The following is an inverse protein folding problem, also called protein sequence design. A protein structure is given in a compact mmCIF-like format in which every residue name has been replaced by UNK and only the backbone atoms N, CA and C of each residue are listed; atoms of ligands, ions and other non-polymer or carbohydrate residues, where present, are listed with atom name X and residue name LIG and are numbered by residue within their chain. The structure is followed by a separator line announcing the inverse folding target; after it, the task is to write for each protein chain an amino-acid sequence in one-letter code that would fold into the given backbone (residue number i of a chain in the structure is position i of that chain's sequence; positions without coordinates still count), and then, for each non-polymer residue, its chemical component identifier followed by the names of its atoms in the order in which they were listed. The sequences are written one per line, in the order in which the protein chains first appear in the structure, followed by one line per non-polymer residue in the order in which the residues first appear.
data_IF_563986077053
#
_entry.id   IF_563986077053
#
_cell.length_a   1.000
_cell.length_b   1.000
_cell.length_c   1.000
_cell.angle_alpha   90.00
_cell.angle_beta   90.00
_cell.angle_gamma   90.00
#
_symmetry.space_group_name_H-M   'P 1'
#
loop_
_entity.id
_entity.type
_entity.pdbx_description
1 polymer ?
#
# COMPACT_ATOMS: atom_id res chain seq x y z
N UNK A 1 19.61 -21.40 14.28
CA UNK A 1 19.09 -20.75 14.56
C UNK A 1 18.66 -19.85 12.93
N UNK A 2 16.98 -20.43 12.70
CA UNK A 2 16.60 -19.27 11.66
C UNK A 2 16.48 -17.94 11.71
N UNK A 3 16.78 -17.17 10.36
CA UNK A 3 16.18 -15.98 10.38
C UNK A 3 15.17 -15.24 10.53
N UNK A 4 15.29 -13.89 11.73
CA UNK A 4 13.85 -13.31 12.18
C UNK A 4 13.09 -13.31 10.85
N UNK A 5 11.01 -13.01 11.28
CA UNK A 5 10.41 -12.46 9.95
C UNK A 5 10.23 -11.21 9.47
N UNK A 6 11.19 -10.86 9.92
CA UNK A 6 11.24 -9.31 9.46
C UNK A 6 12.24 -9.41 7.98
N UNK A 7 13.31 -10.32 8.19
CA UNK A 7 14.10 -10.68 6.88
C UNK A 7 14.13 -11.74 6.27
N UNK A 8 12.97 -13.21 6.67
CA UNK A 8 13.29 -14.12 6.09
C UNK A 8 11.37 -13.91 5.12
N UNK A 9 10.42 -13.52 5.83
CA UNK A 9 9.23 -13.04 5.34
C UNK A 9 9.38 -11.52 4.46
N UNK A 10 10.24 -11.04 4.08
CA UNK A 10 10.47 -10.02 3.21
C UNK A 10 9.21 -10.26 1.57
N UNK A 11 9.44 -11.28 0.91
CA UNK A 11 8.56 -11.34 0.01
C UNK A 11 7.18 -11.65 -0.12
N UNK A 12 7.05 -12.34 1.46
CA UNK A 12 5.84 -12.52 1.41
C UNK A 12 4.84 -11.55 1.57
N UNK A 13 5.65 -10.77 2.42
CA UNK A 13 4.61 -9.38 3.24
C UNK A 13 4.85 -8.29 1.97
N UNK A 14 5.85 -8.49 1.19
CA UNK A 14 6.03 -7.13 0.21
C UNK A 14 5.42 -7.47 -1.16
N UNK A 15 5.40 -9.15 -1.34
CA UNK A 15 4.56 -9.25 -2.36
C UNK A 15 2.98 -8.60 -2.05
N UNK A 16 2.43 -9.36 -1.09
CA UNK A 16 0.77 -9.24 -1.15
C UNK A 16 0.83 -7.78 -1.12
N UNK A 17 1.74 -6.89 -0.08
CA UNK A 17 1.30 -5.64 -0.52
C UNK A 17 1.57 -4.54 -1.61
N UNK A 18 2.72 -5.09 -2.75
CA UNK A 18 2.45 -4.81 -4.06
C UNK A 18 1.15 -5.13 -4.34
N UNK A 19 0.65 -6.22 -4.64
CA UNK A 19 -0.75 -6.96 -4.84
C UNK A 19 -1.69 -5.85 -4.85
N UNK A 20 -1.75 -5.33 -3.56
CA UNK A 20 -2.89 -4.16 -3.24
C UNK A 20 -2.60 -3.13 -3.84
N UNK A 21 -1.26 -2.33 -4.20
CA UNK A 21 -1.27 -1.25 -4.57
C UNK A 21 -1.38 -1.57 -6.55
N UNK A 22 -1.29 -2.43 -6.66
CA UNK A 22 -1.48 -2.73 -7.87
C UNK A 22 -3.05 -2.76 -8.50
N UNK A 23 -3.59 -3.46 -7.69
CA UNK A 23 -5.02 -3.37 -7.58
C UNK A 23 -5.63 -1.88 -7.52
N UNK A 24 -5.37 -1.59 -6.35
CA UNK A 24 -5.59 -0.21 -6.06
C UNK A 24 -5.17 0.86 -7.89
N UNK A 25 -4.26 0.70 -8.31
CA UNK A 25 -3.76 1.64 -9.78
C UNK A 25 -4.55 1.05 -10.67
N UNK A 26 -4.94 -0.14 -10.58
CA UNK A 26 -6.07 -0.81 -11.95
C UNK A 26 -7.26 -0.40 -11.93
N UNK A 27 -8.16 0.31 -10.35
CA UNK A 27 -8.96 0.52 -10.05
C UNK A 27 -9.29 2.32 -10.66
N UNK A 28 -8.06 2.87 -10.35
CA UNK A 28 -7.87 4.40 -10.34
C UNK A 28 -7.29 4.65 -11.70
N UNK A 29 -6.67 3.83 -12.18
CA UNK A 29 -7.04 4.22 -14.02
C UNK A 29 -8.02 3.99 -14.68
N UNK A 30 -8.90 2.88 -13.88
CA UNK A 30 -10.25 2.73 -14.65
C UNK A 30 -11.25 4.19 -14.43
N UNK A 31 -11.05 4.34 -13.20
CA UNK A 31 -11.97 5.50 -12.93
C UNK A 31 -11.35 7.42 -13.39
N UNK A 32 -10.27 6.84 -13.74
CA UNK A 32 -9.56 8.29 -13.96
C UNK A 32 -10.17 8.55 -15.19
N UNK A 33 -10.52 7.18 -16.48
CA UNK A 33 -10.75 7.17 -17.88
C UNK A 33 -12.40 7.36 -17.88
N UNK A 34 -13.19 7.07 -17.12
CA UNK A 34 -14.52 6.91 -16.83
C UNK A 34 -15.06 8.10 -16.91
N UNK A 35 -16.63 8.13 -17.60
CA UNK A 35 -17.31 9.48 -17.05
C UNK A 35 -18.42 9.08 -16.01
N UNK A 36 -17.21 10.09 -15.23
CA UNK A 36 -18.54 10.06 -13.91
C UNK A 36 -19.20 11.66 -13.61
N UNK A 37 -19.66 11.90 -14.49
CA UNK A 37 -20.43 13.09 -14.38
C UNK A 37 -22.15 12.32 -14.56
N UNK A 38 -23.07 13.50 -14.56
CA UNK A 38 -24.27 12.73 -14.35
C UNK A 38 -24.95 14.47 -14.72
N UNK A 39 -26.30 14.28 -15.63
CA UNK A 39 -26.42 12.64 -16.81
C UNK A 39 -25.81 12.67 -17.87
N UNK A 40 -25.48 11.61 -18.37
CA UNK A 40 -24.63 11.10 -19.83
C UNK A 40 -25.59 11.10 -20.55
N UNK A 41 -24.69 12.06 -21.64
CA UNK A 41 -25.36 12.31 -23.07
C UNK A 41 -25.13 11.53 -24.21
N UNK A 42 -25.74 10.67 -24.90
CA UNK A 42 -25.79 9.74 -25.55
C UNK A 42 -26.08 10.09 -26.93
N UNK A 43 -25.34 11.23 -27.56
CA UNK A 43 -25.91 12.10 -28.88
C UNK A 43 -26.43 11.54 -30.05
N UNK A 44 -25.63 10.16 -30.63
CA UNK A 44 -25.63 9.36 -31.60
C UNK A 44 -27.03 8.20 -31.55
N UNK A 45 -27.48 8.42 -29.75
CA UNK A 45 -28.71 7.33 -29.81
C UNK A 45 -29.92 8.39 -29.64
N UNK A 46 -29.73 10.01 -29.34
CA UNK A 46 -31.11 11.15 -28.92
C UNK A 46 -31.08 10.47 -27.15
N UNK A 47 -30.30 10.07 -26.69
CA UNK A 47 -30.67 9.97 -25.08
C UNK A 47 -30.06 10.32 -24.34
N UNK A 48 -30.48 10.94 -22.85
CA UNK A 48 -30.26 11.75 -21.63
C UNK A 48 -30.19 10.30 -20.62
N UNK A 49 -28.75 9.87 -20.29
CA UNK A 49 -29.14 8.90 -18.93
C UNK A 49 -28.78 9.86 -17.68
N UNK A 50 -30.17 9.16 -16.79
CA UNK A 50 -29.21 9.63 -15.40
C UNK A 50 -29.12 8.75 -14.41
N UNK A 51 -28.19 8.49 -13.97
CA UNK A 51 -26.85 7.39 -13.41
C UNK A 51 -26.34 7.97 -12.36
N UNK A 52 -25.58 6.56 -11.47
CA UNK A 52 -24.48 7.19 -10.48
C UNK A 52 -23.46 7.14 -10.53
N UNK A 53 -22.72 7.33 -11.45
CA UNK A 53 -21.58 7.19 -12.07
C UNK A 53 -20.69 8.41 -10.68
N UNK A 54 -21.40 9.20 -10.39
CA UNK A 54 -20.14 10.12 -9.60
C UNK A 54 -19.95 9.53 -8.28
N UNK A 55 -20.58 8.32 -8.00
CA UNK A 55 -19.95 7.87 -6.43
C UNK A 55 -19.10 6.94 -6.62
N UNK A 56 -18.02 7.51 -6.10
CA UNK A 56 -16.54 7.59 -5.96
C UNK A 56 -16.22 6.09 -5.21
N UNK A 57 -17.23 4.97 -4.74
CA UNK A 57 -17.36 4.11 -4.14
C UNK A 57 -16.36 3.14 -4.34
N UNK A 58 -15.62 2.45 -5.48
CA UNK A 58 -14.91 1.94 -5.74
C UNK A 58 -13.48 2.19 -5.75
N UNK A 59 -12.88 3.83 -5.80
CA UNK A 59 -12.34 4.55 -4.93
C UNK A 59 -11.91 4.61 -3.34
N UNK A 60 -12.79 5.00 -2.75
CA UNK A 60 -12.96 4.41 -1.40
C UNK A 60 -12.69 3.31 -0.98
N UNK A 61 -13.10 2.17 -1.45
CA UNK A 61 -13.10 0.42 -1.00
C UNK A 61 -11.38 0.27 -1.52
N UNK A 62 -10.88 0.55 -2.40
CA UNK A 62 -9.42 0.38 -2.76
C UNK A 62 -8.33 1.05 -2.04
N UNK A 63 -8.59 2.31 -1.83
CA UNK A 63 -7.67 3.27 -1.13
C UNK A 63 -7.65 2.75 0.42
N UNK A 64 -8.96 2.19 1.01
CA UNK A 64 -8.70 1.72 2.42
C UNK A 64 -7.60 0.31 2.37
N UNK A 65 -7.99 -0.61 1.62
CA UNK A 65 -7.24 -1.69 1.24
C UNK A 65 -5.82 -1.80 1.06
N UNK A 66 -5.36 -0.36 0.35
CA UNK A 66 -4.20 0.34 0.02
C UNK A 66 -3.92 0.87 1.79
N UNK A 67 -4.36 1.13 2.31
CA UNK A 67 -3.91 2.25 3.60
C UNK A 67 -3.40 0.51 4.23
N UNK A 68 -4.16 -0.40 4.39
CA UNK A 68 -3.81 -1.22 5.35
C UNK A 68 -2.48 -2.14 4.68
N UNK A 69 -2.27 -2.23 3.23
CA UNK A 69 -1.23 -2.68 2.81
C UNK A 69 0.40 -1.60 3.14
N UNK A 70 0.04 -0.25 2.88
CA UNK A 70 0.88 0.43 3.51
C UNK A 70 1.69 -0.08 4.93
N UNK A 71 0.36 0.15 6.24
CA UNK A 71 0.81 0.04 7.17
C UNK A 71 1.62 -1.54 7.42
N UNK A 72 1.35 -2.42 6.62
CA UNK A 72 2.60 -3.61 6.81
C UNK A 72 3.46 -3.64 6.31
N UNK A 73 3.69 -3.13 4.98
CA UNK A 73 5.04 -2.40 4.80
C UNK A 73 6.02 -1.74 5.88
N UNK A 74 5.33 -0.30 6.37
CA UNK A 74 5.41 0.26 7.73
C UNK A 74 6.00 -0.57 8.76
N UNK A 75 5.40 -1.93 9.29
CA UNK A 75 5.31 -1.85 9.94
C UNK A 75 6.76 -3.44 10.21
N UNK A 76 6.73 -4.10 8.96
CA UNK A 76 7.70 -4.89 8.75
C UNK A 76 8.91 -4.49 8.73
N UNK A 77 9.18 -3.04 8.40
CA UNK A 77 10.37 -2.39 8.06
C UNK A 77 11.16 -2.02 8.94
N UNK A 78 10.25 -1.56 9.74
CA UNK A 78 10.16 -0.92 11.66
C UNK A 78 10.89 -2.49 12.46
N UNK A 79 9.82 -3.54 12.44
CA UNK A 79 10.69 -4.39 12.68
C UNK A 79 11.86 -4.68 12.74
N UNK A 80 12.35 -4.56 11.14
CA UNK A 80 13.88 -5.17 10.54
C UNK A 80 14.82 -3.84 11.49
N UNK A 81 14.46 -2.11 11.25
CA UNK A 81 15.15 -1.47 11.93
C UNK A 81 15.37 -2.05 13.29
N UNK A 82 14.28 -2.54 13.78
CA UNK A 82 14.50 -3.11 15.59
C UNK A 82 15.39 -4.37 15.48
N UNK A 83 15.51 -5.50 14.67
CA UNK A 83 16.57 -6.11 14.89
C UNK A 83 18.10 -5.53 14.62
N UNK A 84 18.05 -4.25 13.88
CA UNK A 84 19.50 -4.05 13.45
C UNK A 84 20.07 -3.26 14.59
N UNK A 85 19.08 -2.24 15.48
CA UNK A 85 19.50 -1.20 16.17
C UNK A 85 19.76 -2.67 17.73
N UNK A 86 19.13 -3.75 18.05
CA UNK A 86 19.67 -4.39 19.22
C UNK A 86 21.06 -4.83 19.01
N UNK A 87 21.55 -4.55 18.19
CA UNK A 87 23.03 -4.94 18.04
C UNK A 87 23.75 -6.35 18.05
N UNK A 88 22.97 -6.95 17.48
CA UNK A 88 23.11 -8.25 17.90
C UNK A 88 24.22 -8.67 16.26
N UNK A 89 24.71 -9.97 16.06
CA UNK A 89 24.75 -10.37 15.18
C UNK A 89 25.82 -9.50 14.67
N UNK A 90 26.93 -8.94 15.94
CA UNK A 90 28.55 -8.19 15.01
C UNK A 90 28.26 -6.80 15.14
N UNK A 91 26.40 -6.06 14.87
CA UNK A 91 26.14 -4.85 15.30
C UNK A 91 27.34 -4.26 16.63
N UNK A 92 27.14 -3.21 16.39
CA UNK A 92 27.60 -2.49 17.76
C UNK A 92 25.65 -1.52 18.40
N UNK A 93 25.70 -1.85 19.42
CA UNK A 93 23.70 -1.63 20.09
C UNK A 93 23.33 0.01 19.22
N UNK A 94 22.75 -0.05 19.30
CA UNK A 94 21.54 1.16 18.40
C UNK A 94 22.93 1.50 17.14
N UNK A 95 23.37 0.83 16.83
CA UNK A 95 24.77 1.09 15.84
C UNK A 95 25.52 2.79 16.46
N UNK A 96 25.34 2.54 16.90
CA UNK A 96 26.48 3.56 17.66
C UNK A 96 27.69 2.89 17.78
N UNK A 97 28.77 4.11 17.11
CA UNK A 97 30.01 3.76 17.69
C UNK A 97 31.35 3.24 19.03
N UNK A 98 29.66 4.01 19.95
CA UNK A 98 30.25 4.06 21.34
C UNK A 98 29.47 4.12 22.05
N UNK A 99 28.30 2.80 21.94
CA UNK A 99 26.99 2.82 23.09
C UNK A 99 27.22 3.43 24.30
N UNK A 100 26.04 4.20 24.69
CA UNK A 100 26.14 4.44 25.91
C UNK A 100 26.82 5.98 26.36
N UNK A 101 27.77 6.34 25.11
CA UNK A 101 28.38 7.88 24.78
C UNK A 101 27.63 8.51 24.38
N UNK A 102 28.04 8.34 22.49
CA UNK A 102 27.11 8.29 21.66
C UNK A 102 26.24 7.96 20.95
#
# INVERSE_FOLDING_TARGET
MQDPYSFRCVPQVHGASYQAFKHAKEVIETELNSATDNPNIFDEEDKILSGGNFHAQPLALVLDYMAIALAELGNISERRVYQLINGDRGLPPYLAPEPGLH
#
